data_IF_497366137478
#
_entry.id   IF_497366137478
#
_cell.length_a   1.000
_cell.length_b   1.000
_cell.length_c   1.000
_cell.angle_alpha   90.00
_cell.angle_beta   90.00
_cell.angle_gamma   90.00
#
_symmetry.space_group_name_H-M   'P 1'
#
loop_
_entity.id
_entity.type
_entity.pdbx_description
1 polymer ?
#
# COMPACT_ATOMS: atom_id res chain seq x y z
N UNK A 1 -1.58 24.50 -19.89
CA UNK A 1 -0.59 23.24 -20.58
C UNK A 1 -0.53 22.52 -19.11
N UNK A 2 -0.51 20.92 -19.33
CA UNK A 2 -0.73 20.30 -18.44
C UNK A 2 0.65 19.70 -17.88
N UNK A 3 1.62 19.86 -18.64
CA UNK A 3 2.99 19.36 -18.32
C UNK A 3 3.56 20.60 -16.97
N UNK A 4 2.74 22.27 -16.83
CA UNK A 4 3.17 22.71 -16.00
C UNK A 4 2.79 22.63 -14.45
N UNK A 5 1.31 21.95 -14.02
CA UNK A 5 0.80 21.37 -13.35
C UNK A 5 1.53 20.20 -12.69
N UNK A 6 1.54 19.47 -13.75
CA UNK A 6 1.88 17.92 -13.15
C UNK A 6 3.37 18.55 -12.58
N UNK A 7 4.05 19.75 -12.89
CA UNK A 7 5.67 19.69 -12.14
C UNK A 7 5.33 20.10 -10.73
N UNK A 8 4.60 21.28 -10.68
CA UNK A 8 3.82 21.79 -9.47
C UNK A 8 3.21 20.33 -8.54
N UNK A 9 2.22 19.60 -8.90
CA UNK A 9 1.86 18.33 -8.51
C UNK A 9 2.72 17.33 -8.27
N UNK A 10 3.63 17.64 -8.79
CA UNK A 10 4.47 16.21 -8.96
C UNK A 10 4.55 15.35 -7.53
N UNK A 11 4.86 15.90 -6.24
CA UNK A 11 4.96 14.99 -5.28
C UNK A 11 3.33 14.70 -4.73
N UNK A 12 2.63 15.12 -5.20
CA UNK A 12 1.36 14.44 -4.92
C UNK A 12 1.12 12.94 -6.08
N UNK A 13 1.37 13.59 -6.85
CA UNK A 13 1.47 12.23 -8.08
C UNK A 13 2.75 10.82 -7.86
N UNK A 14 3.74 11.60 -7.53
CA UNK A 14 4.73 10.67 -6.41
C UNK A 14 3.68 9.51 -5.90
N UNK A 15 2.82 10.28 -4.55
CA UNK A 15 2.80 9.77 -3.92
C UNK A 15 1.34 8.54 -4.03
N UNK A 16 0.55 9.07 -5.35
CA UNK A 16 -0.67 8.20 -5.94
C UNK A 16 0.16 7.32 -6.72
N UNK A 17 1.19 7.31 -7.39
CA UNK A 17 1.69 6.02 -7.26
C UNK A 17 2.57 5.09 -6.49
N UNK A 18 2.77 5.56 -4.96
CA UNK A 18 2.91 5.07 -4.05
C UNK A 18 1.87 3.92 -3.22
N UNK A 19 0.65 4.51 -3.55
CA UNK A 19 -0.70 4.19 -3.15
C UNK A 19 -0.92 2.87 -3.93
N UNK A 20 -0.71 3.13 -5.51
CA UNK A 20 -1.52 2.22 -6.40
C UNK A 20 0.22 0.94 -6.29
N UNK A 21 1.25 0.88 -5.82
CA UNK A 21 2.27 0.06 -5.28
C UNK A 21 1.35 -0.57 -4.41
N UNK A 22 1.32 0.59 -3.59
CA UNK A 22 0.30 -0.36 -2.17
C UNK A 22 -0.79 -1.67 -2.29
N UNK A 23 -1.21 -1.22 -2.34
CA UNK A 23 -2.99 -1.53 -3.43
C UNK A 23 -2.17 -2.79 -4.01
N UNK A 24 -1.59 -3.34 -4.96
CA UNK A 24 -1.13 -4.02 -5.95
C UNK A 24 -0.36 -5.07 -5.06
N UNK A 25 0.47 -4.85 -3.76
CA UNK A 25 1.62 -5.45 -2.90
C UNK A 25 0.38 -6.09 -1.55
N UNK A 26 -0.53 -5.48 -1.83
CA UNK A 26 -1.23 -6.56 -0.45
C UNK A 26 -1.90 -7.21 -0.85
N UNK A 27 -2.45 -7.67 -2.03
CA UNK A 27 -2.43 -9.19 -2.05
C UNK A 27 -1.08 -10.80 -2.17
N UNK A 28 -0.39 -9.89 -2.45
CA UNK A 28 0.66 -10.50 -2.91
C UNK A 28 1.51 -10.64 -1.23
N UNK A 29 1.66 -9.21 -0.59
CA UNK A 29 2.31 -9.52 1.10
C UNK A 29 1.62 -10.83 1.73
N UNK A 30 0.10 -11.00 1.85
CA UNK A 30 -0.57 -11.84 2.58
C UNK A 30 -0.52 -12.76 2.44
N UNK A 31 0.02 -13.42 0.75
CA UNK A 31 0.07 -14.45 0.60
C UNK A 31 1.44 -15.24 0.43
N UNK A 32 2.66 -14.22 0.83
CA UNK A 32 3.49 -14.55 1.46
C UNK A 32 3.86 -14.65 3.03
N UNK A 33 3.22 -13.80 3.60
CA UNK A 33 2.71 -14.00 4.93
C UNK A 33 2.38 -15.41 5.37
N UNK A 34 1.32 -15.93 4.53
CA UNK A 34 0.36 -16.76 4.67
C UNK A 34 1.90 -18.50 4.52
N UNK A 35 2.38 -18.20 3.35
CA UNK A 35 3.57 -19.06 2.82
C UNK A 35 4.90 -19.42 3.93
N UNK A 36 5.18 -18.23 4.60
CA UNK A 36 6.32 -18.33 5.63
C UNK A 36 5.38 -18.87 6.78
N UNK A 37 3.97 -18.59 7.26
CA UNK A 37 3.69 -19.06 8.11
C UNK A 37 3.21 -20.62 7.96
N UNK A 38 2.71 -21.29 7.23
CA UNK A 38 2.82 -22.42 6.74
C UNK A 38 4.14 -23.06 6.96
N UNK A 39 5.14 -22.44 6.45
CA UNK A 39 6.71 -23.42 6.69
C UNK A 39 7.31 -23.06 7.96
N UNK A 40 6.44 -21.87 8.59
CA UNK A 40 7.00 -22.32 10.45
C UNK A 40 6.27 -23.24 10.81
N UNK A 41 4.90 -23.27 10.50
CA UNK A 41 3.95 -24.42 11.47
C UNK A 41 4.67 -25.96 10.67
N UNK A 42 5.05 -26.25 9.61
CA UNK A 42 5.37 -27.46 9.18
C UNK A 42 6.90 -27.63 9.75
N UNK A 43 7.65 -26.76 10.28
CA UNK A 43 9.20 -26.38 10.90
C UNK A 43 8.66 -27.05 12.57
N UNK A 44 7.73 -26.69 13.04
CA UNK A 44 7.51 -26.61 14.64
C UNK A 44 7.09 -28.10 14.26
N UNK A 45 6.49 -28.76 13.95
CA UNK A 45 5.89 -29.93 13.67
C UNK A 45 6.85 -30.45 13.45
N UNK A 46 7.81 -30.57 12.74
CA UNK A 46 8.97 -31.19 12.85
C UNK A 46 9.96 -31.29 13.54
N UNK A 47 10.33 -29.99 14.32
CA UNK A 47 11.13 -29.88 15.12
C UNK A 47 10.71 -30.29 16.55
N UNK A 48 9.37 -30.72 16.61
CA UNK A 48 8.52 -30.93 17.96
C UNK A 48 9.14 -32.29 18.43
N UNK A 49 9.15 -33.29 16.61
CA UNK A 49 9.88 -34.69 16.34
C UNK A 49 11.30 -34.92 16.80
N UNK A 50 11.66 -33.88 16.12
CA UNK A 50 13.17 -33.62 16.21
C UNK A 50 13.98 -33.71 17.82
N UNK A 51 12.66 -33.01 18.81
CA UNK A 51 13.37 -32.76 19.85
C UNK A 51 14.45 -33.42 21.14
N UNK A 52 14.01 -34.60 20.74
CA UNK A 52 14.94 -35.95 21.46
C UNK A 52 16.13 -36.37 20.49
N UNK A 53 16.31 -35.81 19.54
CA UNK A 53 17.28 -36.06 18.85
C UNK A 53 18.71 -35.29 18.82
N UNK A 54 19.80 -35.39 19.69
CA UNK A 54 20.76 -34.34 20.19
C UNK A 54 21.59 -33.95 18.84
N UNK A 55 21.37 -34.10 17.88
CA UNK A 55 22.60 -33.82 16.64
C UNK A 55 22.31 -32.72 15.86
N UNK A 56 21.00 -32.15 15.80
CA UNK A 56 20.68 -31.15 14.63
C UNK A 56 20.22 -30.04 15.37
N UNK A 57 20.45 -29.48 16.12
CA UNK A 57 19.94 -28.43 17.54
C UNK A 57 20.35 -26.84 16.41
N UNK A 58 21.71 -26.99 16.05
CA UNK A 58 22.21 -25.54 15.74
C UNK A 58 21.72 -25.14 14.11
N UNK A 59 21.59 -26.14 13.50
CA UNK A 59 20.69 -25.92 11.62
C UNK A 59 18.91 -25.60 12.25
N UNK A 60 18.63 -26.18 13.05
CA UNK A 60 17.03 -26.58 13.55
C UNK A 60 17.15 -24.80 13.90
N UNK A 61 17.59 -24.16 14.69
CA UNK A 61 17.50 -23.25 15.15
C UNK A 61 17.70 -22.34 13.88
N UNK A 62 18.77 -22.23 13.15
CA UNK A 62 19.23 -21.30 12.24
C UNK A 62 18.01 -21.38 11.16
N UNK A 63 17.44 -22.38 10.86
CA UNK A 63 16.00 -22.45 10.01
C UNK A 63 14.80 -21.85 10.45
N UNK A 64 14.39 -22.03 12.20
CA UNK A 64 13.80 -21.67 12.37
C UNK A 64 13.25 -19.60 12.77
N UNK A 65 15.05 -19.26 13.07
CA UNK A 65 15.24 -18.12 12.55
C UNK A 65 15.07 -17.55 11.47
N UNK A 66 15.54 -18.48 9.95
CA UNK A 66 15.07 -17.82 9.09
C UNK A 66 13.85 -17.42 8.17
N UNK A 67 13.13 -18.50 8.83
CA UNK A 67 11.75 -18.16 8.85
C UNK A 67 11.17 -17.22 9.57
N UNK A 68 11.25 -16.99 11.05
CA UNK A 68 10.96 -15.74 11.99
C UNK A 68 11.35 -14.77 11.09
N UNK A 69 12.71 -14.42 10.75
CA UNK A 69 13.18 -13.05 10.13
C UNK A 69 12.28 -12.85 8.88
N UNK A 70 11.84 -13.81 8.11
CA UNK A 70 11.10 -13.78 6.87
C UNK A 70 9.57 -13.51 7.34
N UNK A 71 9.06 -13.80 8.17
CA UNK A 71 7.80 -13.03 8.72
C UNK A 71 8.04 -11.72 9.21
N UNK A 72 9.06 -11.58 9.83
CA UNK A 72 9.22 -10.46 10.68
C UNK A 72 9.10 -9.09 9.50
N UNK A 73 9.79 -9.07 8.33
CA UNK A 73 9.82 -8.30 7.60
C UNK A 73 9.01 -8.37 6.29
N UNK A 74 8.24 -9.71 6.10
CA UNK A 74 7.09 -9.49 5.44
C UNK A 74 5.74 -8.52 6.82
N UNK A 75 5.77 -8.78 7.76
CA UNK A 75 4.90 -8.29 8.75
C UNK A 75 4.86 -6.56 8.78
N UNK A 76 6.26 -6.15 8.64
CA UNK A 76 6.71 -4.60 8.67
C UNK A 76 6.35 -4.28 7.53
N UNK A 77 6.64 -5.22 6.27
CA UNK A 77 5.79 -4.23 4.89
C UNK A 77 4.66 -4.34 5.05
N UNK A 78 4.00 -5.25 5.22
CA UNK A 78 2.57 -4.67 5.49
C UNK A 78 1.98 -3.82 6.54
N UNK A 79 2.90 -3.86 7.16
CA UNK A 79 2.07 -2.45 8.03
C UNK A 79 2.41 -0.75 7.48
N UNK A 80 3.56 -1.06 6.73
CA UNK A 80 4.25 0.23 6.02
C UNK A 80 2.84 0.41 4.74
N UNK A 81 2.48 -0.66 4.07
CA UNK A 81 1.57 -0.77 3.05
C UNK A 81 0.17 -0.32 3.64
N UNK A 82 0.11 -1.17 4.77
CA UNK A 82 -1.59 -0.56 4.99
C UNK A 82 -1.29 1.24 5.59
N UNK A 83 -0.37 1.72 6.26
CA UNK A 83 -0.45 2.98 6.52
C UNK A 83 -0.33 3.86 5.34
N UNK A 84 -0.08 3.26 4.05
CA UNK A 84 -0.08 3.93 2.81
C UNK A 84 -1.98 4.03 2.30
N UNK A 85 -2.09 2.83 2.40
CA UNK A 85 -3.36 2.77 1.97
C UNK A 85 -4.77 3.58 2.57
N UNK A 86 -4.09 3.45 4.08
CA UNK A 86 -5.12 4.33 5.05
C UNK A 86 -5.15 5.85 5.15
N UNK A 87 -3.68 6.15 4.41
CA UNK A 87 -3.47 7.58 4.23
C UNK A 87 -4.30 7.92 3.12
N UNK A 88 -4.56 6.95 2.40
CA UNK A 88 -5.46 7.46 0.78
C UNK A 88 -6.93 7.60 0.95
N UNK A 89 -7.28 6.61 2.31
CA UNK A 89 -8.67 6.54 2.97
C UNK A 89 -9.31 7.82 3.56
N UNK A 90 -8.01 7.97 4.09
CA UNK A 90 -8.55 9.41 4.99
C UNK A 90 -8.72 10.55 3.90
N UNK A 91 -7.83 10.64 2.67
CA UNK A 91 -8.19 11.20 1.95
C UNK A 91 -9.53 11.39 1.30
N UNK A 92 -10.20 10.22 0.77
CA UNK A 92 -11.24 10.08 0.13
C UNK A 92 -12.21 10.24 1.10
N UNK A 93 -12.36 10.10 2.01
CA UNK A 93 -13.51 10.58 3.21
C UNK A 93 -13.46 11.91 2.98
N UNK A 94 -12.27 13.06 2.89
CA UNK A 94 -12.94 14.41 3.02
C UNK A 94 -13.42 14.70 1.88
N UNK A 95 -13.00 14.06 0.82
CA UNK A 95 -13.75 14.49 -0.85
C UNK A 95 -15.21 13.97 -1.09
N UNK A 96 -15.77 15.06 -1.94
CA UNK A 96 -17.36 14.72 -2.62
C UNK A 96 -17.13 14.04 -3.57
N UNK A 97 -18.65 13.40 -3.96
CA UNK A 97 -18.32 12.11 -5.07
C UNK A 97 -17.51 12.58 -6.34
N UNK A 98 -17.58 13.67 -6.79
CA UNK A 98 -16.85 14.47 -7.83
C UNK A 98 -15.45 14.00 -7.64
N UNK A 99 -15.44 14.97 -6.42
CA UNK A 99 -13.47 14.99 -6.28
C UNK A 99 -12.92 13.43 -6.30
N UNK A 100 -13.91 12.72 -6.02
CA UNK A 100 -13.74 11.21 -5.85
C UNK A 100 -13.31 10.57 -6.62
N UNK A 101 -14.01 10.80 -7.89
CA UNK A 101 -14.30 10.04 -9.08
C UNK A 101 -13.26 10.78 -10.12
N UNK A 102 -12.64 11.95 -9.71
CA UNK A 102 -11.54 12.41 -10.50
C UNK A 102 -10.33 11.55 -9.49
N UNK A 103 -10.34 11.25 -8.23
CA UNK A 103 -9.01 11.18 -8.08
C UNK A 103 -9.10 9.22 -8.27
N UNK A 104 -10.45 8.94 -8.44
CA UNK A 104 -9.93 7.65 -8.72
C UNK A 104 -9.55 7.37 -9.91
N UNK A 105 -10.26 8.37 -11.37
CA UNK A 105 -9.42 8.12 -12.28
C UNK A 105 -7.97 8.57 -12.54
N UNK A 106 -7.57 9.37 -11.79
CA UNK A 106 -5.86 9.63 -11.03
C UNK A 106 -5.20 8.02 -11.25
N UNK A 107 -5.65 7.88 -9.48
CA UNK A 107 -5.64 6.19 -8.76
C UNK A 107 -5.51 5.09 -10.35
N UNK A 108 -5.85 5.26 -11.03
CA UNK A 108 -6.66 3.83 -11.89
C UNK A 108 -5.57 4.66 -13.48
N UNK A 109 -5.38 5.93 -13.98
CA UNK A 109 -4.24 6.01 -14.52
C UNK A 109 -5.24 6.37 -16.07
N UNK A 110 -6.77 6.21 -15.73
CA UNK A 110 -7.50 5.89 -16.75
C UNK A 110 -8.84 6.99 -16.61
N UNK A 111 -9.10 7.43 -17.94
CA UNK A 111 -10.88 8.45 -17.85
C UNK A 111 -11.72 6.98 -17.58
N UNK A 112 -12.55 7.07 -16.81
CA UNK A 112 -13.71 6.50 -16.31
C UNK A 112 -15.08 7.12 -17.08
N UNK A 113 -15.52 6.41 -18.12
CA UNK A 113 -16.45 6.20 -19.27
C UNK A 113 -17.63 7.03 -18.65
N UNK A 114 -18.01 6.55 -17.14
CA UNK A 114 -19.27 6.60 -16.37
C UNK A 114 -19.23 7.50 -15.54
N UNK A 115 -18.27 8.38 -15.61
CA UNK A 115 -18.79 9.65 -14.51
C UNK A 115 -20.14 10.44 -14.93
N UNK A 116 -21.02 10.98 -14.35
CA UNK A 116 -22.10 11.28 -14.28
C UNK A 116 -22.53 12.06 -14.79
N UNK A 117 -21.21 12.96 -14.89
CA UNK A 117 -21.71 14.37 -15.17
C UNK A 117 -20.07 15.40 -15.88
N UNK A 118 -19.74 15.20 -17.15
CA UNK A 118 -19.06 15.65 -17.92
C UNK A 118 -18.49 16.68 -17.10
N UNK A 119 -17.10 17.23 -16.45
CA UNK A 119 -16.29 18.32 -15.99
C UNK A 119 -15.61 18.96 -17.42
N UNK A 120 -15.87 20.12 -17.29
CA UNK A 120 -15.09 20.89 -18.30
C UNK A 120 -13.31 20.83 -17.35
N UNK A 121 -12.12 21.20 -18.85
CA UNK A 121 -11.04 21.18 -18.51
C UNK A 121 -10.40 21.58 -17.25
N UNK A 122 -10.98 22.76 -17.38
CA UNK A 122 -10.69 24.02 -16.23
C UNK A 122 -11.55 23.43 -15.00
N UNK A 123 -12.68 23.49 -15.05
CA UNK A 123 -13.15 22.37 -13.78
C UNK A 123 -12.36 21.77 -13.30
N UNK A 124 -12.45 20.19 -14.28
CA UNK A 124 -10.77 19.51 -13.86
C UNK A 124 -10.15 19.77 -13.05
N UNK A 125 -9.33 21.00 -13.37
CA UNK A 125 -7.29 21.31 -13.40
C UNK A 125 -7.88 22.05 -11.60
N UNK A 126 -9.52 22.93 -11.51
CA UNK A 126 -9.80 23.60 -10.26
C UNK A 126 -10.03 22.21 -8.79
N UNK A 127 -10.32 21.03 -9.79
CA UNK A 127 -10.88 20.01 -8.57
C UNK A 127 -10.04 19.37 -8.23
N UNK A 128 -9.00 19.24 -9.09
CA UNK A 128 -7.42 18.01 -8.80
C UNK A 128 -6.78 19.49 -7.75
N UNK A 129 -6.67 20.37 -8.28
CA UNK A 129 -5.79 21.56 -6.87
C UNK A 129 -6.45 21.69 -5.88
N UNK A 130 -7.92 20.84 -5.71
CA UNK A 130 -8.67 21.22 -4.56
C UNK A 130 -8.46 19.48 -3.77
N UNK A 131 -8.00 18.77 -4.18
CA UNK A 131 -7.64 17.65 -4.09
C UNK A 131 -6.47 17.76 -2.96
N UNK A 132 -5.42 18.32 -4.58
CA UNK A 132 -4.07 18.11 -3.85
C UNK A 132 -3.68 18.52 -2.51
N UNK A 133 -4.42 20.54 -2.28
CA UNK A 133 -4.40 20.87 -1.02
C UNK A 133 -5.02 20.09 0.29
N UNK A 134 -6.00 19.18 -0.28
CA UNK A 134 -6.78 18.43 0.85
C UNK A 134 -5.55 17.86 1.00
N UNK A 135 -4.47 17.06 0.63
CA UNK A 135 -3.49 15.87 0.76
C UNK A 135 -2.61 16.52 1.15
N UNK A 136 -2.04 17.86 1.05
CA UNK A 136 -0.97 18.45 1.74
C UNK A 136 -1.47 18.80 3.24
N UNK A 137 -2.65 19.69 3.50
CA UNK A 137 -2.84 19.78 4.78
C UNK A 137 -3.26 18.62 5.68
N UNK A 138 -3.13 17.30 5.14
CA UNK A 138 -3.28 16.06 5.85
C UNK A 138 -1.99 15.37 6.01
N UNK A 139 -0.83 15.65 5.30
CA UNK A 139 0.46 15.56 5.34
C UNK A 139 0.96 16.29 6.67
N UNK A 140 0.75 17.75 6.35
CA UNK A 140 1.44 18.10 7.33
C UNK A 140 1.20 18.37 8.60
N UNK A 141 -0.11 17.24 8.75
CA UNK A 141 -0.65 17.35 10.12
C UNK A 141 0.02 16.47 10.65
N UNK A 142 0.81 15.06 9.78
CA UNK A 142 1.53 14.44 10.41
C UNK A 142 3.28 14.63 10.73
N UNK A 143 3.24 15.81 10.46
CA UNK A 143 4.55 16.05 10.28
C UNK A 143 4.91 17.02 12.20
#
# INVERSE_FOLDING_TARGET
>A
MSHSNRGLNEPFYKWIDDVRRAMRKEKELQEKLEFYNMKLIGYKGVSYERIGSSGSRSSGDSELLYWLDKIDKVEESIMLNKRIVNDYRLLVDKLDSIENDILNEILDNKIHKNVTKPVTKSHRYQIINKIVVNWMIQNSAYR
#
